data_IF_997478298276
#
_entry.id   IF_997478298276
#
_cell.length_a   1.000
_cell.length_b   1.000
_cell.length_c   1.000
_cell.angle_alpha   90.00
_cell.angle_beta   90.00
_cell.angle_gamma   90.00
#
_symmetry.space_group_name_H-M   'P 1'
#
loop_
_entity.id
_entity.type
_entity.pdbx_description
1 polymer ?
#
# COMPACT_ATOMS: atom_id res chain seq x y z
N UNK A 1 21.91 -8.75 14.64
CA UNK A 1 20.77 -7.35 14.40
C UNK A 1 22.01 -6.49 13.24
N UNK A 2 23.15 -7.06 13.04
CA UNK A 2 24.45 -6.04 12.41
C UNK A 2 24.79 -5.99 11.40
N UNK A 3 23.75 -6.39 9.97
CA UNK A 3 24.21 -5.93 8.86
C UNK A 3 24.81 -4.96 8.42
N UNK A 4 24.01 -3.80 8.94
CA UNK A 4 24.02 -2.19 8.20
C UNK A 4 25.24 -1.81 9.70
N UNK A 5 25.30 -2.39 10.34
CA UNK A 5 26.58 -1.63 11.50
C UNK A 5 27.80 -2.38 11.47
N UNK A 6 28.06 -3.33 10.50
CA UNK A 6 29.35 -4.41 10.21
C UNK A 6 29.73 -3.77 8.77
N UNK A 7 28.92 -3.03 8.45
CA UNK A 7 29.14 -2.19 6.97
C UNK A 7 30.50 -1.40 7.19
N UNK A 8 31.85 -1.81 6.55
CA UNK A 8 33.03 -1.76 6.58
C UNK A 8 33.29 0.03 6.19
N UNK A 9 32.53 0.62 5.11
CA UNK A 9 32.79 1.75 4.73
C UNK A 9 31.13 2.16 4.40
N UNK A 10 30.39 2.30 5.34
CA UNK A 10 29.17 3.28 4.56
C UNK A 10 29.30 4.17 3.81
N UNK A 11 28.62 4.31 2.68
CA UNK A 11 27.97 5.01 1.79
C UNK A 11 27.59 6.18 3.12
N UNK A 12 28.06 7.49 2.59
CA UNK A 12 27.16 9.01 3.76
C UNK A 12 26.15 8.46 4.14
N UNK A 13 24.89 8.30 2.63
CA UNK A 13 23.72 8.01 2.73
C UNK A 13 23.00 6.88 3.55
N UNK A 14 23.85 5.98 3.89
CA UNK A 14 23.49 4.29 4.62
C UNK A 14 24.24 5.13 6.04
N UNK A 15 25.06 5.62 6.15
CA UNK A 15 25.41 6.00 7.53
C UNK A 15 24.35 7.04 8.53
N UNK A 16 23.72 8.03 7.25
CA UNK A 16 22.60 8.63 8.02
C UNK A 16 21.38 7.45 8.22
N UNK A 17 20.81 6.97 7.15
CA UNK A 17 20.09 5.98 7.75
C UNK A 17 20.46 4.95 9.24
N UNK A 18 21.31 4.79 8.91
CA UNK A 18 21.99 4.16 10.60
C UNK A 18 21.50 5.25 11.63
N UNK A 19 21.82 5.93 11.77
CA UNK A 19 21.62 7.07 12.93
C UNK A 19 20.06 6.94 12.75
N UNK A 20 19.55 7.30 11.59
CA UNK A 20 17.98 7.33 11.75
C UNK A 20 17.27 6.35 12.45
N UNK A 21 17.74 5.23 12.22
CA UNK A 21 16.98 4.22 12.83
C UNK A 21 16.95 3.50 13.72
N UNK A 22 18.59 3.94 14.39
CA UNK A 22 19.13 3.37 15.73
C UNK A 22 17.86 3.73 16.68
N UNK A 23 16.94 4.51 16.77
CA UNK A 23 16.13 5.14 17.73
C UNK A 23 14.68 3.90 17.80
N UNK A 24 15.04 3.15 16.73
CA UNK A 24 14.01 1.78 16.55
C UNK A 24 14.37 0.54 16.78
N UNK A 25 13.53 -0.21 17.26
CA UNK A 25 13.91 -1.99 16.98
C UNK A 25 13.80 -2.48 16.21
N UNK A 26 14.49 -2.28 15.09
CA UNK A 26 13.95 -2.39 13.42
C UNK A 26 14.64 -3.85 12.94
N UNK A 27 14.17 -4.66 12.73
CA UNK A 27 14.62 -6.19 12.04
C UNK A 27 15.04 -6.28 10.34
N UNK A 28 16.29 -5.90 9.70
CA UNK A 28 16.27 -5.87 8.13
C UNK A 28 16.32 -7.39 7.71
N UNK A 29 15.70 -7.57 6.99
CA UNK A 29 14.99 -8.98 6.39
C UNK A 29 15.10 -9.17 4.79
N UNK A 30 15.89 -9.88 3.97
CA UNK A 30 15.26 -9.73 2.27
C UNK A 30 14.78 -10.22 2.43
N UNK A 31 13.98 -9.08 1.53
CA UNK A 31 12.67 -10.17 0.49
C UNK A 31 12.32 -10.36 -1.12
N UNK A 32 11.58 -11.47 -1.63
CA UNK A 32 11.94 -11.74 -2.66
C UNK A 32 11.30 -10.46 -3.68
N UNK A 33 11.49 -10.10 -4.50
CA UNK A 33 10.95 -9.01 -5.35
C UNK A 33 9.38 -9.11 -5.73
N UNK A 34 9.30 -10.36 -5.88
CA UNK A 34 7.86 -11.15 -6.28
C UNK A 34 6.94 -11.08 -4.85
N UNK A 35 7.28 -10.62 -3.60
CA UNK A 35 6.61 -10.53 -2.61
C UNK A 35 6.23 -8.84 -2.23
N UNK A 36 6.63 -7.90 -3.23
CA UNK A 36 7.00 -6.53 -2.76
C UNK A 36 6.02 -6.30 -4.21
N UNK A 37 5.10 -6.82 -4.30
CA UNK A 37 4.02 -6.23 -5.57
C UNK A 37 2.87 -4.99 -4.88
N UNK A 38 2.77 -4.91 -3.25
CA UNK A 38 2.44 -3.64 -2.99
C UNK A 38 3.13 -2.07 -2.84
N UNK A 39 4.25 -2.43 -2.14
CA UNK A 39 5.29 -1.61 -2.17
C UNK A 39 5.72 -0.87 -3.54
N UNK A 40 5.87 -2.04 -4.72
CA UNK A 40 6.02 -1.61 -6.31
C UNK A 40 5.25 -0.74 -6.51
N UNK A 41 4.03 -1.26 -6.43
CA UNK A 41 2.82 -0.24 -7.03
C UNK A 41 2.70 1.17 -6.65
N UNK A 42 2.73 1.34 -4.96
CA UNK A 42 3.05 2.21 -4.30
C UNK A 42 4.30 3.30 -4.60
N UNK A 43 5.16 2.91 -4.98
CA UNK A 43 6.36 3.47 -5.30
C UNK A 43 6.26 4.03 -6.95
N UNK A 44 5.51 3.21 -7.36
CA UNK A 44 5.40 3.67 -9.27
C UNK A 44 4.28 4.51 -8.94
N UNK A 45 3.40 4.62 -8.36
CA UNK A 45 2.21 5.73 -8.68
C UNK A 45 2.21 7.39 -7.14
N UNK A 46 3.12 8.15 -7.62
CA UNK A 46 3.34 9.29 -6.73
C UNK A 46 2.46 10.26 -7.15
N UNK A 47 1.46 10.36 -5.49
CA UNK A 47 0.50 10.87 -4.94
C UNK A 47 1.72 12.67 -5.08
N UNK A 48 0.58 13.25 -5.49
CA UNK A 48 0.71 14.72 -5.79
C UNK A 48 1.52 15.27 -4.15
N UNK A 49 2.22 15.99 -4.41
CA UNK A 49 2.91 16.28 -2.41
C UNK A 49 2.05 17.66 -2.56
N UNK A 50 1.10 17.12 -1.07
CA UNK A 50 0.05 18.02 -0.62
C UNK A 50 0.71 18.43 0.37
N UNK A 51 0.30 19.99 0.23
CA UNK A 51 0.98 21.13 1.78
C UNK A 51 -0.44 20.95 2.58
N UNK A 52 0.11 20.59 3.23
CA UNK A 52 -0.41 20.32 4.83
C UNK A 52 -1.87 20.42 5.33
N UNK A 53 -2.20 21.38 4.69
CA UNK A 53 -4.22 21.87 4.95
C UNK A 53 -4.82 21.12 4.13
N UNK A 54 -4.05 20.74 2.99
CA UNK A 54 -5.77 20.78 1.69
C UNK A 54 -5.53 19.05 1.90
N UNK A 55 -4.53 18.18 2.55
CA UNK A 55 -4.40 16.92 3.04
C UNK A 55 -5.36 16.35 3.40
N UNK A 56 -6.35 16.51 4.27
CA UNK A 56 -7.23 15.65 4.66
C UNK A 56 -8.47 15.60 3.85
N UNK A 57 -8.64 16.61 3.09
CA UNK A 57 -10.00 17.00 1.97
C UNK A 57 -9.42 16.48 0.61
N UNK A 58 -8.43 15.94 0.92
CA UNK A 58 -7.40 15.68 -0.37
C UNK A 58 -7.70 13.80 -0.38
N UNK A 59 -7.49 13.28 0.54
CA UNK A 59 -8.29 11.87 0.77
C UNK A 59 -9.36 11.47 1.11
N UNK A 60 -9.40 11.10 -1.12
CA UNK A 60 -10.52 10.72 -1.12
C UNK A 60 -11.24 9.72 -0.53
N UNK A 61 -12.38 9.04 -0.53
CA UNK A 61 -12.63 8.17 -0.02
C UNK A 61 -12.72 7.04 -0.99
N UNK A 62 -11.59 5.67 -0.35
CA UNK A 62 -11.35 4.76 -1.10
C UNK A 62 -12.73 3.96 -1.89
N UNK A 63 -13.81 4.20 -0.80
CA UNK A 63 -15.17 3.19 -2.18
C UNK A 63 -15.48 4.61 -3.23
N UNK A 64 -15.15 6.11 -3.23
CA UNK A 64 -15.07 6.94 -4.26
C UNK A 64 -14.03 6.64 -5.46
N UNK A 65 -12.74 6.16 -5.53
CA UNK A 65 -11.79 6.16 -5.89
C UNK A 65 -12.14 4.43 -6.82
N UNK A 66 -12.42 3.62 -6.68
CA UNK A 66 -13.08 2.13 -6.71
C UNK A 66 -14.29 2.24 -7.58
N UNK A 67 -14.80 3.36 -7.47
CA UNK A 67 -16.47 3.65 -8.48
C UNK A 67 -15.91 4.34 -9.72
N UNK A 68 -14.37 5.05 -9.43
CA UNK A 68 -14.55 5.75 -10.69
C UNK A 68 -13.03 5.03 -11.51
N UNK A 69 -12.60 4.14 -10.64
CA UNK A 69 -12.07 3.26 -11.41
C UNK A 69 -12.93 1.89 -12.57
N UNK A 70 -13.10 2.18 -14.29
CA UNK A 70 -13.49 1.33 -14.73
C UNK A 70 -13.92 0.33 -14.79
N UNK A 71 -12.65 -0.50 -14.37
CA UNK A 71 -12.60 -2.07 -13.85
C UNK A 71 -13.20 -2.44 -12.76
N UNK A 72 -12.89 -1.77 -11.85
CA UNK A 72 -13.09 -1.80 -10.44
C UNK A 72 -14.84 -1.71 -10.30
N UNK A 73 -15.42 -0.80 -10.98
CA UNK A 73 -16.83 -0.20 -11.07
C UNK A 73 -17.54 -1.50 -11.65
N UNK A 74 -17.00 -2.20 -12.85
CA UNK A 74 -17.73 -3.36 -13.23
C UNK A 74 -17.97 -4.63 -11.92
N UNK A 75 -17.20 -4.28 -11.75
CA UNK A 75 -17.05 -5.44 -10.00
C UNK A 75 -17.96 -5.37 -9.10
N UNK A 76 -17.86 -3.86 -9.12
CA UNK A 76 -19.00 -3.18 -7.77
C UNK A 76 -19.93 -3.76 -8.17
N UNK A 77 -21.09 -3.15 -9.57
CA UNK A 77 -22.11 -3.13 -10.40
C UNK A 77 -22.07 -4.45 -10.10
N UNK A 78 -21.48 -5.75 -10.81
CA UNK A 78 -22.35 -7.09 -10.94
C UNK A 78 -22.24 -7.65 -9.57
N UNK A 79 -21.39 -6.96 -8.64
CA UNK A 79 -21.84 -7.63 -6.77
C UNK A 79 -22.51 -6.84 -6.41
N UNK A 80 -23.48 -5.67 -6.50
CA UNK A 80 -24.26 -5.24 -6.50
C UNK A 80 -25.77 -5.84 -6.42
N UNK A 81 -25.59 -6.31 -7.98
CA UNK A 81 -27.05 -6.71 -8.66
C UNK A 81 -27.15 -8.17 -8.15
N UNK A 82 -25.89 -8.89 -7.95
CA UNK A 82 -26.48 -10.28 -7.68
C UNK A 82 -25.21 -10.47 -6.14
N UNK A 83 -26.23 -11.06 -5.44
CA UNK A 83 -25.55 -11.25 -3.67
C UNK A 83 -24.79 -12.18 -3.88
N UNK A 84 -25.21 -13.16 -4.79
CA UNK A 84 -24.53 -14.40 -5.00
C UNK A 84 -22.94 -14.70 -5.94
N UNK A 85 -22.41 -13.31 -6.50
CA UNK A 85 -21.22 -13.35 -7.09
C UNK A 85 -20.40 -13.23 -5.76
N UNK A 86 -20.61 -13.59 -4.78
CA UNK A 86 -19.41 -14.09 -3.35
C UNK A 86 -18.62 -15.17 -3.73
N UNK A 87 -19.27 -16.10 -4.83
CA UNK A 87 -18.59 -17.26 -5.47
C UNK A 87 -17.02 -16.52 -5.94
N UNK A 88 -16.73 -15.53 -6.40
CA UNK A 88 -15.57 -14.73 -6.86
C UNK A 88 -14.86 -14.43 -5.81
N UNK A 89 -14.96 -14.56 -4.19
CA UNK A 89 -14.07 -14.42 -3.49
C UNK A 89 -13.74 -12.74 -3.20
N UNK A 90 -14.91 -12.25 -3.83
CA UNK A 90 -14.65 -10.29 -3.38
C UNK A 90 -16.31 -10.43 -2.40
N UNK A 91 -16.01 -8.91 -1.68
CA UNK A 91 -17.30 -8.77 -0.65
C UNK A 91 -17.53 -7.20 -0.50
N UNK A 92 -18.52 -6.57 -0.67
CA UNK A 92 -18.39 -5.16 -0.32
C UNK A 92 -18.67 -5.43 1.01
N UNK A 93 -17.88 -4.17 1.63
CA UNK A 93 -17.79 -3.86 2.96
C UNK A 93 -17.85 -2.38 3.40
N UNK A 94 -18.66 -2.10 3.88
CA UNK A 94 -18.68 -0.44 3.82
C UNK A 94 -19.09 0.48 2.68
N UNK A 95 -19.71 0.11 1.62
CA UNK A 95 -19.19 0.23 0.45
C UNK A 95 -18.10 0.42 -0.57
N UNK A 96 -17.26 -0.52 -0.03
CA UNK A 96 -15.40 -0.62 -0.42
C UNK A 96 -15.57 -2.45 -0.79
N UNK A 97 -15.39 -2.50 -1.57
CA UNK A 97 -14.86 -3.67 -3.06
C UNK A 97 -13.85 -4.02 -2.14
N UNK A 98 -13.91 -5.55 -1.31
CA UNK A 98 -12.75 -6.17 -0.60
C UNK A 98 -12.62 -7.67 -1.25
N UNK A 99 -11.22 -8.69 -1.14
CA UNK A 99 -11.08 -9.57 -1.03
C UNK A 99 -11.48 -10.23 0.38
N UNK A 100 -12.52 -11.43 -0.24
CA UNK A 100 -12.74 -12.18 0.88
C UNK A 100 -11.33 -12.89 1.59
N UNK A 101 -11.23 -13.30 2.28
CA UNK A 101 -9.87 -13.96 2.73
C UNK A 101 -10.38 -15.42 3.39
N UNK A 102 -10.18 -16.32 2.62
CA UNK A 102 -10.56 -17.80 2.74
C UNK A 102 -9.65 -18.16 4.35
#
# INVERSE_FOLDING_TARGET
MCWLANLRDPSSQLAWWALRLQEYDVSIVFKSGKKHADADCLSRNPIPIITEIESLAAIRDLATEKRDDPFLAAFIKACEQSPDISSAGFSIVNNVLCKKKN
#
